data_IF_691457256099
#
_entry.id   IF_691457256099
#
_cell.length_a   1.000
_cell.length_b   1.000
_cell.length_c   1.000
_cell.angle_alpha   90.00
_cell.angle_beta   90.00
_cell.angle_gamma   90.00
#
_symmetry.space_group_name_H-M   'P 1'
#
loop_
_entity.id
_entity.type
_entity.pdbx_description
1 polymer ?
#
# COMPACT_ATOMS: atom_id res chain seq x y z
N UNK A 1 -19.04 -8.25 16.24
CA UNK A 1 -18.11 -8.09 14.84
C UNK A 1 -16.84 -8.39 14.59
N UNK A 2 -16.36 -9.71 14.17
CA UNK A 2 -15.12 -10.14 14.36
C UNK A 2 -14.67 -10.09 12.93
N UNK A 3 -13.14 -9.86 12.57
CA UNK A 3 -12.02 -10.57 13.40
C UNK A 3 -10.98 -8.98 13.54
N UNK A 4 -10.19 -9.36 14.48
CA UNK A 4 -8.87 -8.93 15.04
C UNK A 4 -7.92 -10.16 14.04
N UNK A 5 -7.77 -9.83 12.72
CA UNK A 5 -6.97 -10.53 11.96
C UNK A 5 -5.79 -10.51 11.83
N UNK A 6 -5.06 -10.52 12.69
CA UNK A 6 -3.64 -10.46 12.79
C UNK A 6 -2.81 -11.07 11.65
N UNK A 7 -2.47 -10.60 10.63
CA UNK A 7 -1.78 -11.09 9.52
C UNK A 7 0.15 -10.78 9.84
N UNK A 8 0.20 -11.37 11.28
CA UNK A 8 1.64 -10.43 11.56
C UNK A 8 2.84 -11.25 11.29
N UNK A 9 2.74 -12.03 10.13
CA UNK A 9 4.25 -13.13 9.37
C UNK A 9 3.86 -12.92 7.55
N UNK A 10 2.86 -12.06 7.11
CA UNK A 10 3.04 -11.24 5.86
C UNK A 10 3.31 -10.16 5.85
N UNK A 11 3.76 -9.40 5.51
CA UNK A 11 4.14 -8.40 5.73
C UNK A 11 3.02 -7.27 4.72
N UNK A 12 2.44 -6.37 5.19
CA UNK A 12 1.60 -6.13 4.48
C UNK A 12 2.34 -5.50 2.80
N UNK A 13 3.87 -5.12 2.81
CA UNK A 13 4.43 -4.89 1.40
C UNK A 13 4.64 -5.92 0.56
N UNK A 14 4.39 -7.25 1.24
CA UNK A 14 5.04 -8.22 0.18
C UNK A 14 3.43 -8.75 -0.65
N UNK A 15 2.23 -8.48 -0.18
CA UNK A 15 1.09 -9.26 -1.06
C UNK A 15 0.97 -8.31 -2.29
N UNK A 16 0.29 -8.96 -2.83
CA UNK A 16 -0.05 -8.85 -4.56
C UNK A 16 -1.40 -8.76 -4.77
N UNK A 17 -2.19 -7.43 -4.59
CA UNK A 17 -3.41 -7.48 -4.86
C UNK A 17 -3.60 -7.85 -6.34
N UNK A 18 -4.78 -8.50 -6.46
CA UNK A 18 -5.19 -9.30 -7.74
C UNK A 18 -6.47 -8.28 -8.00
N UNK A 19 -7.02 -7.39 -6.93
CA UNK A 19 -7.93 -6.86 -7.27
C UNK A 19 -8.05 -5.25 -6.57
N UNK A 20 -8.59 -4.31 -6.74
CA UNK A 20 -8.83 -2.74 -6.13
C UNK A 20 -9.08 -2.78 -4.75
N UNK A 21 -10.17 -3.94 -4.50
CA UNK A 21 -10.62 -4.46 -2.79
C UNK A 21 -8.92 -4.63 -2.08
N UNK A 22 -8.35 -5.61 -2.24
CA UNK A 22 -7.05 -5.91 -2.34
C UNK A 22 -6.32 -4.54 -1.78
N UNK A 23 -5.87 -3.95 -3.10
CA UNK A 23 -4.89 -2.98 -3.17
C UNK A 23 -5.12 -2.15 -1.77
N UNK A 24 -6.52 -1.38 -1.81
CA UNK A 24 -7.09 -0.57 -0.92
C UNK A 24 -7.20 -1.02 0.82
N UNK A 25 -7.15 -2.27 0.68
CA UNK A 25 -6.72 -2.90 2.09
C UNK A 25 -5.59 -3.04 2.51
N UNK A 26 -4.62 -3.50 1.59
CA UNK A 26 -3.29 -2.94 1.69
C UNK A 26 -2.45 -2.37 2.11
N UNK A 27 -3.16 -1.29 1.18
CA UNK A 27 -3.17 0.30 1.16
C UNK A 27 -3.33 1.01 2.77
N UNK A 28 -4.50 0.68 3.38
CA UNK A 28 -5.17 0.55 4.79
C UNK A 28 -3.89 -0.04 5.67
N UNK A 29 -3.44 -1.21 5.88
CA UNK A 29 -3.16 -1.55 6.40
C UNK A 29 -1.57 -1.35 6.77
N UNK A 30 -0.70 -0.62 5.43
CA UNK A 30 0.29 0.43 5.60
C UNK A 30 0.14 1.39 6.22
N UNK A 31 -0.79 1.89 6.07
CA UNK A 31 -1.17 3.34 6.94
C UNK A 31 -1.21 3.13 7.84
N UNK A 32 -1.84 2.22 8.76
CA UNK A 32 -1.94 1.72 10.12
C UNK A 32 -0.41 1.67 10.49
N UNK A 33 0.47 0.46 9.59
CA UNK A 33 1.31 -0.02 9.84
C UNK A 33 2.48 1.30 10.59
N UNK A 34 2.86 2.26 9.43
CA UNK A 34 3.20 3.19 9.15
C UNK A 34 2.83 4.68 11.13
N UNK A 35 1.27 4.88 10.86
CA UNK A 35 1.04 5.52 11.89
C UNK A 35 1.21 4.66 13.49
N UNK A 36 1.63 3.79 13.61
CA UNK A 36 1.67 3.13 14.83
C UNK A 36 3.31 3.46 15.43
N UNK A 37 3.71 3.61 14.22
CA UNK A 37 5.73 4.35 14.44
C UNK A 37 5.56 6.04 14.24
N UNK A 38 4.32 6.35 14.38
CA UNK A 38 4.53 8.33 14.16
C UNK A 38 5.22 8.50 12.90
N UNK A 39 5.12 7.80 10.81
CA UNK A 39 5.93 7.93 10.26
C UNK A 39 4.95 8.34 9.52
N UNK A 40 5.65 9.70 9.15
CA UNK A 40 4.52 10.29 8.04
C UNK A 40 5.05 9.96 6.53
N UNK A 41 4.09 9.20 5.72
CA UNK A 41 3.82 8.97 4.56
C UNK A 41 2.81 9.58 3.26
N UNK A 42 3.46 9.92 2.02
CA UNK A 42 2.06 10.15 1.66
C UNK A 42 1.62 9.72 1.29
N UNK A 43 -0.02 10.29 0.86
CA UNK A 43 -1.25 9.87 0.55
C UNK A 43 -1.09 9.33 -0.46
N UNK A 44 -2.01 8.16 -0.69
CA UNK A 44 -1.36 6.59 -1.70
C UNK A 44 -2.35 7.39 -2.80
N UNK A 45 -2.02 6.54 -4.19
CA UNK A 45 -2.65 7.47 -5.30
C UNK A 45 -4.16 7.44 -5.57
N UNK A 46 -4.67 7.25 -5.76
CA UNK A 46 -6.62 7.75 -6.05
C UNK A 46 -6.79 6.45 -7.21
N UNK A 47 -7.68 5.82 -6.55
CA UNK A 47 -7.89 4.66 -7.84
C UNK A 47 -9.14 5.49 -8.83
N UNK A 48 -8.52 5.46 -10.18
CA UNK A 48 -9.41 5.62 -11.05
C UNK A 48 -10.19 5.19 -11.35
N UNK A 49 -11.67 6.22 -11.81
CA UNK A 49 -12.91 6.16 -11.54
C UNK A 49 -13.34 6.44 -12.99
N UNK A 50 -12.93 5.67 -13.85
CA UNK A 50 -13.21 5.56 -15.45
C UNK A 50 -12.22 4.18 -16.20
N UNK A 51 -12.83 3.08 -16.38
CA UNK A 51 -12.29 2.08 -17.39
C UNK A 51 -12.53 2.66 -18.49
N UNK A 52 -11.52 3.05 -19.24
CA UNK A 52 -11.33 4.13 -21.09
C UNK A 52 -12.00 2.70 -21.71
N UNK A 53 -13.14 2.08 -21.83
CA UNK A 53 -13.49 1.55 -22.89
C UNK A 53 -13.31 -0.12 -23.66
N UNK A 54 -11.79 0.13 -23.81
CA UNK A 54 -11.32 -1.22 -24.33
C UNK A 54 -10.97 -2.58 -23.40
N UNK A 55 -11.60 -2.31 -21.91
CA UNK A 55 -11.37 -2.77 -21.43
C UNK A 55 -10.92 -2.59 -19.64
N UNK A 56 -10.77 -3.20 -18.55
CA UNK A 56 -10.12 -2.51 -17.53
C UNK A 56 -9.01 -3.44 -17.61
N UNK A 57 -8.29 -3.20 -18.50
CA UNK A 57 -6.90 -4.32 -18.24
C UNK A 57 -5.82 -3.60 -18.88
N UNK A 58 -6.17 -1.97 -19.56
CA UNK A 58 -4.94 -1.57 -20.00
C UNK A 58 -5.17 0.01 -20.44
N UNK A 59 -4.77 0.97 -19.83
CA UNK A 59 -4.21 2.24 -19.80
C UNK A 59 -3.92 3.32 -18.36
N UNK A 60 -5.30 3.59 -17.54
CA UNK A 60 -5.07 4.12 -16.27
C UNK A 60 -5.00 3.05 -15.29
N UNK A 61 -4.95 1.82 -15.24
CA UNK A 61 -4.59 0.83 -14.30
C UNK A 61 -2.82 0.63 -14.22
N UNK A 62 -2.46 -0.19 -15.30
CA UNK A 62 -1.02 0.26 -15.59
C UNK A 62 -0.15 1.81 -14.37
N UNK A 63 -0.56 2.49 -14.98
CA UNK A 63 -0.24 4.30 -14.25
C UNK A 63 -0.43 4.40 -12.75
N UNK A 64 -1.50 3.69 -12.47
CA UNK A 64 -2.05 3.47 -10.97
C UNK A 64 -1.44 2.25 -10.10
N UNK A 65 -0.79 1.08 -10.97
CA UNK A 65 -0.82 0.19 -10.27
C UNK A 65 1.42 0.51 -10.50
N UNK A 66 2.05 1.16 -11.13
CA UNK A 66 2.95 2.03 -11.37
C UNK A 66 3.16 2.67 -10.01
N UNK A 67 1.89 4.01 -9.96
CA UNK A 67 2.52 4.94 -8.81
C UNK A 67 2.00 4.04 -7.58
N UNK A 68 1.11 3.06 -7.68
CA UNK A 68 1.19 2.10 -6.11
C UNK A 68 2.20 1.20 -5.55
N UNK A 69 3.21 0.83 -6.64
CA UNK A 69 4.69 0.58 -6.19
C UNK A 69 5.34 0.93 -5.86
N UNK A 70 5.53 2.28 -6.37
CA UNK A 70 6.23 3.54 -6.09
C UNK A 70 6.08 3.64 -4.16
N UNK A 71 5.07 4.01 -4.21
CA UNK A 71 4.37 4.09 -3.21
C UNK A 71 4.63 3.33 -2.05
N UNK A 72 4.59 2.11 -2.41
CA UNK A 72 4.98 0.70 -1.51
C UNK A 72 6.19 0.73 -1.37
N UNK A 73 7.00 0.62 -2.10
CA UNK A 73 8.19 0.99 -1.73
C UNK A 73 9.29 1.88 -0.80
N UNK A 74 8.52 3.03 -1.11
CA UNK A 74 8.76 4.43 -0.04
C UNK A 74 8.29 4.03 0.84
N UNK A 75 7.40 3.36 1.26
CA UNK A 75 6.80 2.97 2.27
C UNK A 75 7.79 2.29 3.30
N UNK A 76 8.19 1.24 2.50
CA UNK A 76 8.85 0.40 2.72
C UNK A 76 10.20 0.54 3.29
N UNK A 77 10.99 1.83 2.45
CA UNK A 77 12.01 2.39 2.97
C UNK A 77 11.98 3.15 4.39
N UNK A 78 10.85 3.85 4.40
CA UNK A 78 10.53 4.99 5.76
C UNK A 78 10.57 3.98 7.12
N UNK A 79 9.86 2.89 6.83
CA UNK A 79 9.42 1.52 7.63
C UNK A 79 10.83 1.39 8.35
N UNK A 80 11.74 0.85 6.75
CA UNK A 80 12.85 0.26 7.64
C UNK A 80 13.83 0.84 8.42
N UNK A 81 13.99 2.45 7.84
CA UNK A 81 14.92 3.44 8.14
C UNK A 81 14.73 3.87 10.10
N UNK A 82 13.09 3.79 9.98
CA UNK A 82 12.52 3.97 11.29
C UNK A 82 13.10 2.97 12.03
N UNK A 83 13.25 1.81 11.71
CA UNK A 83 13.59 0.64 12.68
C UNK A 83 15.22 0.60 12.98
N UNK A 84 15.89 1.20 11.88
CA UNK A 84 17.23 1.40 11.94
C UNK A 84 17.76 2.72 13.02
N UNK A 85 17.16 3.42 13.15
CA UNK A 85 16.99 4.83 13.76
C UNK A 85 17.23 4.64 15.01
N UNK A 86 17.59 3.75 15.50
CA UNK A 86 17.23 3.78 17.28
C UNK A 86 18.86 3.66 18.11
N UNK A 87 19.79 4.17 17.42
CA UNK A 87 20.83 3.99 17.26
C UNK A 87 22.13 5.11 16.95
N UNK A 88 22.03 6.01 17.48
CA UNK A 88 22.73 7.36 17.33
C UNK A 88 22.57 8.55 18.72
#
# INVERSE_FOLDING_TARGET
MNPSLSPSLCRPFDRRPANLAEAEAQIADIRDLLASRAIGHRNPPPPPTTCCGRGCNGCVWEGYYTALHGWREDARALWQQAAQGRGG
#
